data_IF_909052216478
#
_entry.id   IF_909052216478
#
_cell.length_a   1.000
_cell.length_b   1.000
_cell.length_c   1.000
_cell.angle_alpha   90.00
_cell.angle_beta   90.00
_cell.angle_gamma   90.00
#
_symmetry.space_group_name_H-M   'P 1'
#
loop_
_entity.id
_entity.type
_entity.pdbx_description
1 polymer ?
#
# COMPACT_ATOMS: atom_id res chain seq x y z
N UNK A 1 15.82 -4.57 -13.14
CA UNK A 1 15.81 -3.06 -12.33
C UNK A 1 17.05 -2.77 -12.61
N UNK A 2 17.45 -1.69 -12.77
CA UNK A 2 18.72 -0.76 -12.74
C UNK A 2 19.07 -0.88 -10.74
N UNK A 3 20.58 -0.55 -10.77
CA UNK A 3 20.91 -1.01 -9.47
C UNK A 3 19.98 0.66 -8.51
N UNK A 4 19.93 1.64 -9.42
CA UNK A 4 19.58 3.03 -8.76
C UNK A 4 17.44 2.54 -8.53
N UNK A 5 17.54 1.95 -9.35
CA UNK A 5 15.71 1.73 -9.14
C UNK A 5 15.53 0.60 -7.97
N UNK A 6 16.41 -0.41 -7.82
CA UNK A 6 16.39 -0.65 -6.48
C UNK A 6 16.54 -0.25 -4.87
N UNK A 7 17.48 0.66 -5.26
CA UNK A 7 18.01 1.62 -4.06
C UNK A 7 16.64 2.55 -3.82
N UNK A 8 16.22 3.24 -4.90
CA UNK A 8 14.71 3.99 -4.35
C UNK A 8 14.04 3.05 -3.99
N UNK A 9 13.29 2.14 -4.32
CA UNK A 9 12.26 0.98 -3.95
C UNK A 9 12.53 0.83 -2.43
N UNK A 10 13.83 0.72 -2.27
CA UNK A 10 14.33 0.15 -0.90
C UNK A 10 13.91 2.00 0.11
N UNK A 11 14.82 2.22 -0.09
CA UNK A 11 14.44 3.92 0.41
C UNK A 11 13.01 4.45 0.68
N UNK A 12 11.98 4.36 -0.34
CA UNK A 12 11.09 4.13 0.43
C UNK A 12 10.06 3.00 0.45
N UNK A 13 10.32 2.04 0.51
CA UNK A 13 10.08 0.86 0.94
C UNK A 13 10.54 1.36 2.86
N UNK A 14 11.16 1.75 3.74
CA UNK A 14 12.27 1.86 4.22
C UNK A 14 11.30 3.38 5.26
N UNK A 15 11.04 4.36 4.61
CA UNK A 15 10.09 5.49 4.97
C UNK A 15 9.00 4.90 5.15
N UNK A 16 8.12 4.28 4.19
CA UNK A 16 6.95 3.57 4.51
C UNK A 16 6.62 2.63 5.71
N UNK A 17 7.82 1.70 6.00
CA UNK A 17 8.00 1.17 7.57
C UNK A 17 8.19 2.23 9.05
N UNK A 18 9.27 3.12 8.77
CA UNK A 18 9.39 4.37 9.72
C UNK A 18 7.92 5.10 9.93
N UNK A 19 7.18 5.25 8.97
CA UNK A 19 5.97 6.06 9.25
C UNK A 19 5.14 5.49 9.59
N UNK A 20 4.79 3.97 9.02
CA UNK A 20 3.95 3.23 9.97
C UNK A 20 4.08 2.60 11.63
N UNK A 21 5.36 2.64 11.24
CA UNK A 21 5.84 2.42 13.36
C UNK A 21 5.25 3.53 13.50
N UNK A 22 5.65 4.80 13.71
CA UNK A 22 5.28 6.14 13.90
C UNK A 22 3.56 6.22 14.05
N UNK A 23 3.36 5.39 13.14
CA UNK A 23 1.28 5.53 13.21
C UNK A 23 0.85 4.54 14.00
N UNK A 24 1.61 3.36 14.26
CA UNK A 24 1.41 2.78 15.59
C UNK A 24 1.45 2.87 16.80
N UNK A 25 2.43 4.24 16.91
CA UNK A 25 2.94 4.80 18.52
C UNK A 25 1.79 5.66 18.86
N UNK A 26 0.95 6.19 17.66
CA UNK A 26 0.20 7.07 17.82
C UNK A 26 -1.19 6.86 18.44
N UNK A 27 -2.38 6.82 19.54
CA UNK A 27 -3.72 6.01 19.67
C UNK A 27 -4.28 6.56 18.96
N UNK A 28 -5.12 5.39 17.26
CA UNK A 28 -5.96 5.86 16.60
C UNK A 28 -6.95 4.67 16.52
N UNK A 29 -7.63 4.86 16.35
CA UNK A 29 -8.99 3.68 16.49
C UNK A 29 -8.38 2.66 15.42
N UNK A 30 -7.67 2.63 14.22
CA UNK A 30 -7.10 1.48 13.36
C UNK A 30 -6.06 1.91 12.68
N UNK A 31 -5.12 0.96 12.79
CA UNK A 31 -3.78 1.31 12.45
C UNK A 31 -3.90 0.83 10.37
N UNK A 32 -3.98 2.38 10.06
CA UNK A 32 -3.73 2.44 8.65
C UNK A 32 -2.59 2.09 8.11
N UNK A 33 -2.69 1.58 7.30
CA UNK A 33 -1.40 1.05 6.00
C UNK A 33 -1.09 1.85 5.55
N UNK A 34 0.03 3.35 5.72
CA UNK A 34 0.39 4.34 5.07
C UNK A 34 1.88 3.84 4.12
N UNK A 35 1.99 2.60 4.60
CA UNK A 35 3.50 2.15 3.45
C UNK A 35 2.74 1.67 2.20
N UNK A 36 1.70 1.42 1.86
CA UNK A 36 1.18 1.41 0.34
C UNK A 36 1.34 2.82 0.33
N UNK A 37 1.33 4.55 0.69
CA UNK A 37 1.38 5.08 -0.03
C UNK A 37 3.20 5.02 -0.85
N UNK A 38 3.72 4.67 -0.40
CA UNK A 38 5.18 4.93 -0.33
C UNK A 38 5.38 3.41 -1.66
N UNK A 39 5.36 2.59 -1.47
CA UNK A 39 5.50 1.49 -2.48
C UNK A 39 4.79 1.77 -3.85
N UNK A 40 3.39 2.29 -3.51
CA UNK A 40 2.97 2.89 -5.27
C UNK A 40 3.50 4.26 -5.36
N UNK A 41 4.13 4.79 -4.57
CA UNK A 41 5.36 6.12 -5.22
C UNK A 41 6.24 5.61 -5.49
N UNK A 42 7.03 4.29 -5.47
CA UNK A 42 8.20 3.64 -5.82
C UNK A 42 7.87 2.85 -6.87
N UNK A 43 6.89 2.28 -7.00
CA UNK A 43 6.30 1.65 -8.27
C UNK A 43 6.11 2.73 -9.24
N UNK A 44 5.19 3.89 -9.29
CA UNK A 44 5.22 4.95 -10.43
C UNK A 44 6.46 5.61 -10.43
N UNK A 45 7.56 5.92 -9.68
CA UNK A 45 8.94 6.57 -10.15
C UNK A 45 9.65 5.55 -10.80
N UNK A 46 9.72 4.71 -10.85
CA UNK A 46 10.79 3.36 -11.26
C UNK A 46 9.73 2.56 -12.78
N UNK A 47 8.35 2.72 -12.37
CA UNK A 47 7.80 1.92 -13.46
C UNK A 47 8.24 0.23 -13.79
N UNK A 48 8.58 -0.71 -12.66
CA UNK A 48 8.84 -1.94 -12.67
C UNK A 48 8.13 -2.82 -13.60
N UNK A 49 8.73 -3.58 -14.02
CA UNK A 49 7.87 -4.88 -15.04
C UNK A 49 6.94 -5.67 -13.30
N UNK A 50 5.75 -6.44 -13.84
CA UNK A 50 4.94 -6.95 -13.45
C UNK A 50 5.70 -8.19 -12.51
N UNK A 51 6.63 -8.97 -12.88
CA UNK A 51 7.41 -9.64 -11.81
C UNK A 51 8.10 -8.96 -10.85
N UNK A 52 8.42 -7.72 -11.00
CA UNK A 52 9.23 -6.66 -9.90
C UNK A 52 8.20 -6.22 -8.99
N UNK A 53 7.01 -5.51 -9.72
CA UNK A 53 5.90 -5.74 -8.49
C UNK A 53 5.93 -6.55 -7.83
N UNK A 54 5.70 -8.03 -8.07
CA UNK A 54 4.97 -8.70 -6.88
C UNK A 54 6.44 -8.60 -5.54
N UNK A 55 7.56 -9.06 -6.36
CA UNK A 55 8.30 -8.37 -5.15
C UNK A 55 8.32 -7.40 -4.33
N UNK A 56 8.45 -5.90 -4.71
CA UNK A 56 8.09 -5.44 -4.40
C UNK A 56 6.59 -5.05 -3.09
N UNK A 57 5.89 -5.70 -3.13
CA UNK A 57 4.58 -5.95 -3.28
C UNK A 57 5.20 -7.04 -1.82
N UNK A 58 5.45 -8.23 -2.14
CA UNK A 58 5.90 -8.88 -1.17
C UNK A 58 6.55 -8.66 -0.12
N UNK A 59 7.69 -7.81 0.03
CA UNK A 59 8.69 -6.65 0.35
C UNK A 59 7.70 -6.25 1.48
N UNK A 60 6.96 -5.39 0.97
CA UNK A 60 6.06 -4.30 1.59
C UNK A 60 5.22 -5.12 2.54
N UNK A 61 4.73 -6.40 2.22
CA UNK A 61 3.78 -7.31 3.47
C UNK A 61 4.29 -7.83 4.30
N UNK A 62 5.33 -8.37 3.78
CA UNK A 62 6.71 -8.48 5.04
C UNK A 62 6.56 -7.46 5.99
N UNK A 63 7.08 -6.28 6.06
CA UNK A 63 7.45 -5.16 6.79
C UNK A 63 5.62 -5.10 6.95
N UNK A 64 4.68 -5.18 6.44
CA UNK A 64 3.46 -4.75 6.91
C UNK A 64 3.32 -5.96 7.86
N UNK A 65 3.18 -7.15 7.84
CA UNK A 65 3.46 -8.53 8.93
C UNK A 65 4.03 -8.18 9.77
N UNK A 66 5.27 -7.48 9.94
CA UNK A 66 6.06 -7.33 10.95
C UNK A 66 5.32 -5.99 11.85
N UNK A 67 5.83 -5.51 11.41
CA UNK A 67 5.05 -4.12 12.29
C UNK A 67 3.36 -3.62 11.94
N UNK A 68 2.56 -4.61 13.09
CA UNK A 68 1.32 -4.70 12.70
C UNK A 68 0.59 -4.72 14.16
N UNK A 69 -0.45 -4.17 14.58
CA UNK A 69 -1.56 -4.31 15.26
C UNK A 69 -2.36 -5.22 15.11
N UNK A 70 -2.73 -5.92 13.95
CA UNK A 70 -3.94 -6.42 13.31
C UNK A 70 -4.10 -7.64 13.31
N UNK A 71 -5.43 -8.06 13.42
CA UNK A 71 -6.03 -9.14 13.73
C UNK A 71 -4.87 -10.76 13.39
N UNK A 72 -4.83 -10.15 11.79
CA UNK A 72 -4.13 -11.12 11.51
C UNK A 72 -3.36 -10.75 10.69
N UNK A 73 -2.21 -10.26 10.77
CA UNK A 73 -0.65 -9.96 9.98
C UNK A 73 -0.50 -10.32 8.55
N UNK A 74 -0.36 -11.67 8.62
CA UNK A 74 -0.20 -12.65 7.47
C UNK A 74 -0.67 -12.47 6.45
N UNK A 75 -2.26 -11.96 6.47
CA UNK A 75 -3.35 -11.21 5.49
C UNK A 75 -2.19 -10.17 4.91
N UNK A 76 -1.21 -9.59 5.30
CA UNK A 76 -0.55 -8.23 4.40
C UNK A 76 0.01 -8.90 3.38
N UNK A 77 0.19 -10.19 3.43
CA UNK A 77 1.14 -11.12 2.82
C UNK A 77 0.94 -11.32 1.15
N UNK A 78 -0.48 -12.10 1.09
CA UNK A 78 -1.08 -11.60 -0.08
C UNK A 78 -1.82 -10.08 -0.70
N UNK A 79 -2.15 -9.14 0.58
CA UNK A 79 -2.97 -8.58 0.20
C UNK A 79 -1.96 -7.46 -0.80
N UNK A 80 -0.48 -7.00 -0.04
CA UNK A 80 0.02 -5.75 -0.95
C UNK A 80 0.65 -6.38 -2.00
N UNK A 81 1.11 -7.67 -2.49
CA UNK A 81 1.41 -7.81 -3.36
C UNK A 81 0.07 -7.57 -4.51
N UNK A 82 -1.23 -7.93 -4.40
CA UNK A 82 -2.49 -7.64 -5.32
C UNK A 82 -2.22 -6.02 -5.23
N UNK A 83 -2.47 -5.54 -4.29
CA UNK A 83 -2.17 -3.98 -4.12
C UNK A 83 -1.42 -3.35 -5.41
N UNK A 84 -0.02 -3.58 -4.88
CA UNK A 84 1.21 -3.10 -5.89
C UNK A 84 1.07 -3.66 -7.64
N UNK A 85 0.56 -4.89 -7.60
CA UNK A 85 -0.06 -4.96 -9.27
C UNK A 85 -0.58 -4.10 -9.50
N UNK A 86 -2.21 -4.21 -8.61
CA UNK A 86 -3.22 -3.19 -9.55
C UNK A 86 -2.48 -1.89 -9.56
N UNK A 87 -1.54 -1.25 -8.82
CA UNK A 87 -1.19 0.27 -8.89
C UNK A 87 -0.58 0.33 -10.07
N UNK A 88 0.39 -0.65 -10.07
CA UNK A 88 1.25 -0.81 -11.39
C UNK A 88 0.04 -0.33 -12.85
N UNK A 89 -0.78 -1.63 -12.96
CA UNK A 89 -1.74 -2.00 -13.78
C UNK A 89 -2.24 -0.23 -13.74
N UNK A 90 -2.72 0.40 -12.88
CA UNK A 90 -3.35 1.34 -12.62
C UNK A 90 -2.61 2.39 -13.58
N UNK A 91 -1.39 2.79 -13.20
CA UNK A 91 -0.29 3.78 -13.51
C UNK A 91 -0.08 3.42 -14.93
N UNK A 92 0.26 2.49 -15.48
CA UNK A 92 0.18 2.56 -16.87
C UNK A 92 -0.44 2.48 -17.67
N UNK A 93 -1.83 2.18 -17.51
CA UNK A 93 -3.28 2.59 -18.27
C UNK A 93 -3.74 4.64 -18.19
N UNK A 94 -3.12 5.04 -17.21
CA UNK A 94 -3.61 6.72 -17.01
C UNK A 94 -2.27 7.54 -17.05
N UNK A 95 -0.93 6.86 -16.87
CA UNK A 95 0.21 7.84 -16.69
C UNK A 95 0.25 9.10 -18.15
N UNK A 96 -0.30 8.69 -19.17
CA UNK A 96 -0.78 9.27 -20.50
C UNK A 96 -1.42 10.02 -20.49
N UNK A 97 -2.66 9.90 -19.73
CA UNK A 97 -3.99 10.77 -19.64
C UNK A 97 -4.21 11.22 -18.69
N UNK A 98 -3.76 11.35 -17.77
CA UNK A 98 -4.36 11.82 -16.62
C UNK A 98 -3.22 12.68 -15.24
N UNK A 99 -2.98 13.84 -15.10
CA UNK A 99 -1.90 14.76 -14.18
C UNK A 99 -1.96 13.57 -12.98
N UNK A 100 -2.93 13.51 -12.78
CA UNK A 100 -3.70 12.79 -10.94
C UNK A 100 -3.60 11.43 -11.39
N UNK A 101 -2.62 10.54 -12.27
CA UNK A 101 -2.34 9.07 -12.65
C UNK A 101 -1.61 8.66 -11.17
N UNK A 102 -0.70 9.32 -10.93
CA UNK A 102 -0.10 9.03 -9.57
C UNK A 102 -1.08 9.09 -8.06
N UNK A 103 -2.14 9.62 -8.17
CA UNK A 103 -3.02 9.47 -6.93
C UNK A 103 -3.99 8.65 -7.42
N UNK A 104 -4.69 8.32 -8.43
CA UNK A 104 -5.70 7.31 -8.93
C UNK A 104 -5.14 6.23 -8.80
N UNK A 105 -4.24 5.73 -8.99
CA UNK A 105 -2.99 4.13 -9.00
C UNK A 105 -3.16 4.05 -7.68
N UNK A 106 -2.76 5.16 -6.83
CA UNK A 106 -2.50 4.57 -5.09
C UNK A 106 -3.55 4.19 -4.66
N UNK A 107 -4.96 5.33 -5.37
CA UNK A 107 -6.35 4.44 -4.76
C UNK A 107 -6.57 3.59 -5.08
N UNK A 108 -6.53 2.87 -6.33
CA UNK A 108 -7.04 1.93 -6.52
C UNK A 108 -6.41 0.71 -5.84
N UNK A 109 -4.37 1.02 -5.85
CA UNK A 109 -4.30 -0.06 -5.25
C UNK A 109 -4.29 -0.26 -3.90
N UNK A 110 -4.73 0.42 -3.63
CA UNK A 110 -5.23 1.08 -1.91
C UNK A 110 -6.41 0.20 -1.17
N UNK A 111 -7.36 0.21 -2.44
CA UNK A 111 -8.63 -0.20 -2.22
C UNK A 111 -8.42 -1.84 -2.56
N UNK A 112 -7.92 -1.98 -3.45
CA UNK A 112 -7.17 -3.74 -4.38
C UNK A 112 -7.00 -4.50 -2.85
N UNK A 113 -5.95 -3.62 -2.00
CA UNK A 113 -4.90 -4.05 -1.22
C UNK A 113 -5.58 -4.39 0.17
N UNK A 114 -6.62 -3.53 0.54
CA UNK A 114 -7.52 -3.34 1.50
C UNK A 114 -8.76 -4.21 1.49
N UNK A 115 -9.70 -4.31 0.42
CA UNK A 115 -10.74 -5.68 0.03
C UNK A 115 -9.82 -6.52 -0.15
N UNK A 116 -8.91 -7.00 -0.41
CA UNK A 116 -8.33 -8.47 -0.52
C UNK A 116 -7.47 -9.12 0.82
N UNK A 117 -7.39 -7.62 1.90
CA UNK A 117 -7.04 -8.13 3.38
C UNK A 117 -8.32 -8.51 3.86
N UNK A 118 -9.59 -7.90 3.76
CA UNK A 118 -10.73 -8.52 4.40
C UNK A 118 -11.43 -9.99 3.92
N UNK A 119 -11.07 -10.10 2.43
CA UNK A 119 -11.31 -11.47 2.05
C UNK A 119 -10.38 -11.99 2.64
N UNK A 120 -9.25 -11.93 2.76
CA UNK A 120 -7.97 -12.93 3.50
C UNK A 120 -8.23 -13.45 4.37
N UNK A 121 -8.92 -12.29 5.38
CA UNK A 121 -9.10 -12.12 7.01
C UNK A 121 -10.52 -13.05 7.06
N UNK A 122 -11.44 -12.96 6.06
CA UNK A 122 -12.20 -13.44 6.88
C UNK A 122 -12.48 -15.06 6.05
N UNK A 123 -11.33 -15.43 5.00
CA UNK A 123 -11.37 -16.73 4.91
C UNK A 123 -10.41 -17.48 6.10
N UNK A 124 -9.15 -16.93 6.47
CA UNK A 124 -8.29 -17.67 7.11
C UNK A 124 -8.41 -17.63 8.73
N UNK A 125 -8.80 -17.03 9.27
CA UNK A 125 -9.28 -16.48 10.47
C UNK A 125 -10.45 -15.95 11.03
N UNK A 126 -11.86 -16.52 10.29
CA UNK A 126 -13.10 -16.88 10.52
C UNK A 126 -13.53 -16.52 12.17
N UNK A 127 -12.66 -17.71 12.32
CA UNK A 127 -13.14 -18.25 14.27
C UNK A 127 -12.41 -16.88 14.79
N UNK A 128 -11.13 -16.20 15.04
CA UNK A 128 -11.03 -15.44 15.75
C UNK A 128 -11.54 -13.86 15.24
N UNK A 129 -12.30 -13.49 14.55
CA UNK A 129 -13.19 -12.85 14.15
C UNK A 129 -14.21 -12.64 14.84
N UNK A 130 -14.92 -14.06 15.48
CA UNK A 130 -16.00 -14.05 15.93
C UNK A 130 -15.90 -13.75 17.64
N UNK A 131 -14.38 -14.04 17.59
CA UNK A 131 -14.30 -13.70 19.11
C UNK A 131 -14.41 -12.12 19.61
N UNK A 132 -13.69 -11.86 18.63
CA UNK A 132 -13.93 -9.83 18.62
C UNK A 132 -14.91 -9.01 18.43
N UNK A 133 -15.45 -9.57 17.14
CA UNK A 133 -16.61 -9.24 16.89
C UNK A 133 -17.80 -10.36 16.72
N UNK A 134 -18.93 -9.50 16.80
CA UNK A 134 -20.77 -10.55 17.06
C UNK A 134 -20.88 -11.13 15.75
N UNK A 135 -20.59 -10.61 14.73
CA UNK A 135 -21.17 -11.17 13.46
C UNK A 135 -19.68 -10.32 12.41
N UNK A 136 -19.74 -11.57 10.95
CA UNK A 136 -18.45 -10.99 10.15
C UNK A 136 -19.07 -9.89 9.46
N UNK A 137 -20.10 -9.40 9.59
CA UNK A 137 -21.17 -8.01 8.72
C UNK A 137 -20.62 -7.15 9.74
N UNK A 138 -20.34 -7.31 11.15
CA UNK A 138 -20.02 -5.91 12.00
C UNK A 138 -18.34 -5.96 11.78
N UNK A 139 -17.51 -7.36 11.26
CA UNK A 139 -16.05 -6.95 11.18
C UNK A 139 -16.14 -5.88 9.54
N UNK A 140 -16.72 -6.16 8.93
CA UNK A 140 -16.40 -5.67 7.38
C UNK A 140 -16.85 -3.80 7.68
N UNK A 141 -18.48 -3.92 8.37
CA UNK A 141 -18.74 -2.67 8.14
C UNK A 141 -17.57 -1.55 9.09
N UNK A 142 -16.81 -2.47 10.12
CA UNK A 142 -15.89 -1.62 10.69
C UNK A 142 -14.39 -1.57 10.00
N UNK A 143 -14.00 -2.24 8.93
CA UNK A 143 -12.91 -1.73 8.58
C UNK A 143 -12.99 -1.52 6.72
N UNK A 144 -14.37 -1.29 6.67
CA UNK A 144 -14.47 -0.61 5.05
C UNK A 144 -14.24 0.66 4.88
N UNK A 145 -15.16 1.62 6.10
CA UNK A 145 -14.49 2.77 6.07
C UNK A 145 -13.18 3.11 6.24
N UNK A 146 -12.25 2.61 7.33
CA UNK A 146 -10.64 2.60 7.39
C UNK A 146 -10.16 2.51 6.28
N UNK A 147 -10.61 1.39 5.01
CA UNK A 147 -9.79 1.20 3.79
C UNK A 147 -9.70 2.32 3.15
N UNK A 148 -10.98 2.90 2.97
CA UNK A 148 -11.28 3.89 2.47
C UNK A 148 -10.31 5.00 2.93
N UNK A 149 -11.03 5.20 3.75
CA UNK A 149 -9.85 6.91 4.33
C UNK A 149 -8.25 6.75 4.43
N UNK A 150 -7.92 5.49 4.19
CA UNK A 150 -6.56 4.99 3.61
C UNK A 150 -6.11 5.05 2.47
N UNK A 151 -7.31 4.81 1.85
CA UNK A 151 -7.02 5.05 0.41
C UNK A 151 -6.64 6.31 -0.34
N UNK A 152 -8.01 6.61 0.45
CA UNK A 152 -7.70 8.50 0.23
C UNK A 152 -6.53 9.32 0.52
N UNK A 153 -5.93 8.86 2.33
CA UNK A 153 -4.58 9.59 2.65
C UNK A 153 -3.57 9.01 1.74
N UNK A 154 -3.36 7.78 1.46
CA UNK A 154 -2.59 7.15 0.35
C UNK A 154 -2.45 8.10 -0.61
N UNK A 155 -3.28 8.19 -1.19
CA UNK A 155 -3.61 8.96 -2.47
C UNK A 155 -3.45 10.41 -2.37
N UNK A 156 -3.96 11.58 -1.70
CA UNK A 156 -3.15 12.16 -1.27
C UNK A 156 -1.39 12.38 -1.11
N UNK A 157 -0.99 11.70 -0.08
CA UNK A 157 0.70 11.59 0.57
C UNK A 157 1.22 10.97 -1.50
N UNK A 158 1.08 10.36 -1.83
CA UNK A 158 1.71 9.49 -3.21
C UNK A 158 1.17 10.67 -4.27
N UNK A 159 0.18 11.43 -4.65
CA UNK A 159 0.32 12.67 -5.04
C UNK A 159 1.41 13.84 -5.05
N UNK A 160 1.04 14.29 -3.53
CA UNK A 160 1.83 15.22 -3.38
C UNK A 160 3.22 14.82 -3.20
N UNK A 161 3.87 13.84 -3.08
CA UNK A 161 5.20 13.44 -2.87
C UNK A 161 5.59 13.22 -4.77
N UNK A 162 4.74 12.72 -5.66
CA UNK A 162 5.09 12.35 -6.41
C UNK A 162 5.91 13.23 -7.50
N UNK A 163 5.44 15.02 -7.29
CA UNK A 163 5.57 16.22 -7.88
C UNK A 163 7.52 16.12 -7.04
N UNK A 164 7.72 16.42 -6.05
CA UNK A 164 9.29 16.81 -5.86
C UNK A 164 10.08 15.35 -6.37
N UNK A 165 9.34 13.42 -5.85
CA UNK A 165 10.32 12.98 -6.11
C UNK A 165 10.91 12.38 -7.94
N UNK A 166 9.56 13.35 -8.46
CA UNK A 166 10.00 13.15 -9.71
C UNK A 166 10.94 14.10 -10.65
N UNK A 167 10.72 15.08 -10.22
CA UNK A 167 12.01 16.49 -10.29
C UNK A 167 13.45 15.97 -9.81
N UNK A 168 13.83 15.51 -8.86
CA UNK A 168 14.75 15.10 -8.37
C UNK A 168 15.17 13.82 -9.50
N UNK A 169 14.74 12.69 -9.26
CA UNK A 169 14.90 11.43 -10.01
C UNK A 169 15.37 12.07 -11.27
N UNK A 170 14.51 13.41 -12.25
CA UNK A 170 14.87 13.94 -13.05
C UNK A 170 16.39 14.41 -13.63
N UNK A 171 16.91 15.24 -12.34
CA UNK A 171 17.83 16.03 -12.21
C UNK A 171 18.85 15.01 -12.50
N UNK A 172 18.79 13.75 -11.94
CA UNK A 172 19.99 12.50 -11.55
C UNK A 172 20.13 11.78 -12.67
N UNK A 173 19.49 12.24 -13.76
CA UNK A 173 19.28 11.49 -15.27
C UNK A 173 19.97 12.05 -16.46
N UNK A 174 19.83 13.80 -16.12
CA UNK A 174 20.82 14.40 -16.78
C UNK A 174 22.14 14.92 -16.54
#
# INVERSE_FOLDING_TARGET
MKSQDIAIVGILLAVGAIVRYLSLVIPGPIVSNLVIAFYCLAIILVVPTFTEVIGIGVVAGIICALLSHSIFPPANLISEPVGAVVCLATYKSLMNKLSLSPAVATLIGTLASGITFVLVAMLLVASSILTKYATMGAFVVAIIPIVGLTAIANSFIAQILYVPASKVLARGKA
#
